data_IF_324986854618
#
_entry.id   IF_324986854618
#
_cell.length_a   1.000
_cell.length_b   1.000
_cell.length_c   1.000
_cell.angle_alpha   90.00
_cell.angle_beta   90.00
_cell.angle_gamma   90.00
#
_symmetry.space_group_name_H-M   'P 1'
#
loop_
_entity.id
_entity.type
_entity.pdbx_description
1 polymer ?
#
# COMPACT_ATOMS: atom_id res chain seq x y z
N UNK A 1 5.60 0.33 -4.40
CA UNK A 1 4.48 -0.05 -3.84
C UNK A 1 3.46 -0.92 -4.26
N UNK A 2 2.77 -2.22 -3.87
CA UNK A 2 1.86 -3.06 -5.00
C UNK A 2 0.67 -3.06 -3.50
N UNK A 3 -1.19 -3.02 -4.32
CA UNK A 3 -2.06 -2.36 -3.66
C UNK A 3 -2.61 -4.36 -3.43
N UNK A 4 -2.55 -4.83 -2.34
CA UNK A 4 -2.57 -6.22 -2.37
C UNK A 4 -3.99 -6.41 -1.80
N UNK A 5 -5.18 -5.86 -1.34
CA UNK A 5 -6.12 -5.94 -1.39
C UNK A 5 -7.11 -4.58 -1.90
N UNK A 6 -8.67 -4.52 -1.55
CA UNK A 6 -9.58 -3.66 -1.91
C UNK A 6 -9.86 -3.63 -3.46
N UNK A 7 -10.62 -3.05 -3.89
CA UNK A 7 -10.77 -1.95 -5.78
C UNK A 7 -9.77 -2.77 -6.23
N UNK A 8 -8.47 -1.54 -5.99
CA UNK A 8 -7.35 -1.77 -6.86
C UNK A 8 -6.39 -2.49 -6.65
N UNK A 9 -6.60 -3.53 -5.99
CA UNK A 9 -5.64 -5.26 -5.91
C UNK A 9 -5.01 -5.56 -6.96
N UNK A 10 -3.54 -5.86 -7.16
CA UNK A 10 -2.75 -5.85 -8.11
C UNK A 10 -1.88 -5.00 -8.63
N UNK A 11 -2.60 -3.41 -8.34
CA UNK A 11 -2.11 -2.65 -9.41
C UNK A 11 -0.75 -1.95 -8.50
N UNK A 12 0.24 -1.63 -9.19
CA UNK A 12 1.84 -1.16 -8.64
C UNK A 12 1.91 0.02 -8.67
N UNK A 13 2.49 0.65 -8.22
CA UNK A 13 2.92 2.37 -8.34
C UNK A 13 4.51 2.10 -7.57
N UNK A 14 5.48 3.02 -8.86
CA UNK A 14 6.13 3.39 -8.53
C UNK A 14 6.55 4.63 -7.68
N UNK A 15 7.33 4.48 -7.04
CA UNK A 15 7.83 5.53 -6.09
C UNK A 15 8.84 6.43 -6.31
N UNK A 16 8.80 6.83 -7.55
CA UNK A 16 9.78 7.72 -8.24
C UNK A 16 9.96 9.55 -8.33
N UNK A 17 8.17 9.88 -7.99
CA UNK A 17 8.55 11.11 -7.39
C UNK A 17 7.62 11.74 -6.64
N UNK A 18 8.80 11.45 -5.10
CA UNK A 18 8.12 11.90 -3.71
C UNK A 18 8.54 13.62 -4.22
N UNK A 19 7.39 14.35 -3.40
CA UNK A 19 6.36 13.24 -2.29
C UNK A 19 5.31 13.17 -2.83
N UNK A 20 4.98 11.57 -2.43
CA UNK A 20 3.55 11.17 -2.99
C UNK A 20 2.50 11.36 -2.18
N UNK A 21 1.29 11.75 -2.54
CA UNK A 21 0.09 11.72 -1.71
C UNK A 21 -0.70 10.59 -2.50
N UNK A 22 -1.41 9.96 -1.31
CA UNK A 22 -2.66 8.80 -1.09
C UNK A 22 -3.56 9.28 -0.13
N UNK A 23 -5.02 8.98 -1.23
CA UNK A 23 -6.23 9.53 -0.45
C UNK A 23 -7.59 8.51 -1.40
N UNK A 24 -8.68 9.06 -1.29
CA UNK A 24 -9.33 8.50 -2.60
C UNK A 24 -10.11 9.63 -3.43
N UNK A 25 -9.49 10.66 -2.53
CA UNK A 25 -9.67 11.99 -3.64
C UNK A 25 -8.97 11.61 -5.11
N UNK A 26 -9.53 11.94 -6.16
CA UNK A 26 -9.02 11.61 -7.69
C UNK A 26 -8.08 12.24 -8.49
N UNK A 27 -7.47 13.54 -7.06
CA UNK A 27 -6.46 14.24 -7.45
C UNK A 27 -5.16 13.85 -6.58
N UNK A 28 -4.97 12.75 -6.37
CA UNK A 28 -4.21 12.02 -5.68
C UNK A 28 -2.77 11.45 -6.25
N UNK A 29 -1.64 11.43 -6.16
CA UNK A 29 -1.19 10.88 -7.00
C UNK A 29 -1.24 9.14 -7.16
N UNK A 30 -2.07 8.66 -5.83
CA UNK A 30 -2.40 7.01 -5.65
C UNK A 30 -3.62 7.37 -5.12
N UNK A 31 -4.62 6.89 -6.43
CA UNK A 31 -6.35 7.41 -5.75
C UNK A 31 -6.48 5.43 -5.21
N UNK A 32 -6.83 5.41 -3.81
CA UNK A 32 -7.80 4.23 -3.47
C UNK A 32 -8.81 4.60 -3.57
N UNK A 33 -9.58 3.44 -3.82
CA UNK A 33 -11.41 3.18 -4.40
C UNK A 33 -12.04 2.90 -2.87
N UNK A 34 -12.15 3.17 -1.58
CA UNK A 34 -12.14 2.89 -0.71
C UNK A 34 -12.86 4.12 0.32
N UNK A 35 -14.31 3.61 0.25
CA UNK A 35 -15.03 4.62 1.44
C UNK A 35 -14.21 5.19 2.89
N UNK A 36 -13.72 3.83 3.43
CA UNK A 36 -13.26 4.25 4.60
C UNK A 36 -11.58 4.88 4.22
N UNK A 37 -11.23 5.54 3.22
CA UNK A 37 -10.29 6.09 2.97
C UNK A 37 -10.03 7.37 3.13
N UNK A 38 -10.20 8.34 3.87
CA UNK A 38 -9.79 9.91 3.86
C UNK A 38 -9.48 10.12 2.20
N UNK A 39 -9.94 11.29 2.05
CA UNK A 39 -9.70 12.46 0.89
C UNK A 39 -8.42 12.81 0.77
N UNK A 40 -8.04 12.60 1.28
CA UNK A 40 -6.28 13.21 1.66
C UNK A 40 -5.94 12.43 3.10
N UNK A 41 -5.04 11.03 2.44
CA UNK A 41 -5.04 9.65 3.71
C UNK A 41 -3.55 10.31 4.35
N UNK A 42 -2.49 10.34 3.39
CA UNK A 42 -1.28 10.40 4.54
C UNK A 42 -0.28 10.38 2.74
N UNK A 43 0.90 11.21 3.26
CA UNK A 43 1.77 11.33 2.17
C UNK A 43 3.38 10.21 2.05
N UNK A 44 3.93 10.09 1.49
CA UNK A 44 5.12 9.23 1.17
C UNK A 44 6.42 10.53 0.59
N UNK A 45 7.10 10.63 1.65
CA UNK A 45 8.29 11.66 1.39
C UNK A 45 9.66 11.04 1.41
N UNK A 46 10.38 11.55 1.00
CA UNK A 46 11.75 10.93 1.32
C UNK A 46 12.58 11.70 1.91
N UNK A 47 13.05 10.46 2.75
CA UNK A 47 13.88 11.26 4.07
C UNK A 47 15.35 10.55 4.09
N UNK A 48 16.85 11.05 3.25
CA UNK A 48 17.79 10.39 2.60
C UNK A 48 17.21 9.04 1.93
N UNK A 49 18.03 7.90 2.31
CA UNK A 49 17.13 6.63 1.81
C UNK A 49 16.23 6.23 2.07
N UNK A 50 15.75 6.77 3.04
CA UNK A 50 14.43 6.35 3.65
C UNK A 50 13.03 6.61 3.11
N UNK A 51 12.02 5.91 3.42
CA UNK A 51 10.93 6.57 2.77
C UNK A 51 10.10 6.90 4.24
N UNK A 52 9.65 7.48 4.16
CA UNK A 52 8.63 8.40 5.61
C UNK A 52 6.94 8.41 4.77
N UNK A 53 6.04 7.88 5.49
CA UNK A 53 4.81 7.96 5.83
C UNK A 53 4.52 8.38 6.72
N UNK A 54 3.29 9.49 6.59
CA UNK A 54 3.18 10.63 7.32
C UNK A 54 1.24 11.44 6.55
N UNK A 55 0.40 10.80 7.79
CA UNK A 55 -0.87 11.67 8.02
C UNK A 55 -1.89 11.08 8.40
N UNK A 56 -2.64 12.51 8.58
CA UNK A 56 -3.91 12.30 10.02
C UNK A 56 -5.25 12.06 9.55
N UNK A 57 -4.90 11.06 9.00
CA UNK A 57 -6.31 10.11 8.46
C UNK A 57 -7.33 9.86 9.51
N UNK A 58 -8.76 9.54 9.51
CA UNK A 58 -9.59 9.48 10.34
C UNK A 58 -9.65 8.37 10.79
N UNK A 59 -9.56 7.58 10.01
CA UNK A 59 -9.55 5.75 10.44
C UNK A 59 -7.46 5.44 10.54
N UNK A 60 -6.83 6.14 10.59
CA UNK A 60 -5.34 5.90 10.96
C UNK A 60 -4.40 5.30 9.68
N UNK A 61 -3.53 5.16 10.10
CA UNK A 61 -2.69 4.08 9.38
C UNK A 61 -2.49 3.22 9.72
N UNK A 62 -1.91 2.03 9.48
CA UNK A 62 -1.72 0.56 10.25
C UNK A 62 -0.16 0.58 9.52
N UNK A 63 0.72 -0.14 10.18
CA UNK A 63 2.12 -0.64 9.55
C UNK A 63 2.71 -2.24 10.73
N UNK A 64 2.11 -3.36 9.68
CA UNK A 64 2.41 -4.33 10.32
C UNK A 64 1.60 -4.60 11.90
N UNK A 65 -0.21 -3.75 11.49
CA UNK A 65 -1.10 -4.24 12.40
C UNK A 65 -0.67 -2.82 13.65
N UNK A 66 0.38 -2.13 13.55
CA UNK A 66 0.41 -1.20 14.42
C UNK A 66 -0.03 0.19 13.69
N UNK A 67 -0.79 1.14 14.57
CA UNK A 67 -1.42 2.44 13.97
C UNK A 67 0.03 3.53 14.52
N UNK A 68 0.61 4.21 13.22
CA UNK A 68 1.76 5.17 12.90
C UNK A 68 1.02 6.23 13.88
N UNK A 69 2.00 6.86 14.56
CA UNK A 69 2.19 8.01 15.19
C UNK A 69 3.39 8.92 14.88
N UNK A 70 2.65 9.85 13.84
CA UNK A 70 3.41 10.88 13.55
C UNK A 70 3.91 10.45 12.38
N UNK A 71 5.51 10.89 11.71
CA UNK A 71 6.54 10.48 10.52
C UNK A 71 6.87 9.00 11.24
N UNK A 72 6.71 7.94 9.86
CA UNK A 72 6.87 6.28 10.18
C UNK A 72 7.92 6.05 9.19
N UNK A 73 9.12 6.04 9.25
CA UNK A 73 9.71 5.44 8.60
C UNK A 73 9.66 3.61 7.45
N UNK A 74 9.32 3.45 6.68
CA UNK A 74 9.11 2.13 5.96
C UNK A 74 10.70 1.46 5.68
N UNK A 75 9.98 -0.06 5.72
CA UNK A 75 10.97 -0.62 5.48
C UNK A 75 10.74 -2.29 4.44
N UNK A 76 11.45 -2.53 3.93
CA UNK A 76 11.35 -3.43 2.77
C UNK A 76 10.04 -4.80 3.28
N UNK A 77 9.10 -4.75 2.33
CA UNK A 77 7.89 -5.82 2.88
C UNK A 77 6.81 -5.09 4.13
N UNK A 78 7.17 -4.27 4.13
CA UNK A 78 5.84 -3.94 4.80
C UNK A 78 4.50 -3.81 4.44
N UNK A 79 4.19 -4.40 5.43
CA UNK A 79 1.93 -3.89 5.17
C UNK A 79 1.41 -2.93 5.93
N UNK A 80 0.73 -2.25 4.97
CA UNK A 80 0.05 -0.80 5.15
C UNK A 80 -0.88 -0.97 5.04
N UNK A 81 -1.90 -0.68 5.85
CA UNK A 81 -3.24 -0.92 5.68
C UNK A 81 -3.87 0.49 6.41
N UNK A 82 -4.97 0.74 5.16
CA UNK A 82 -5.78 2.02 5.10
C UNK A 82 -7.34 2.01 4.94
N UNK A 83 -8.24 2.02 6.11
CA UNK A 83 -9.56 1.69 5.28
C UNK A 83 -9.47 0.29 5.61
N UNK A 84 -10.11 -0.51 4.42
CA UNK A 84 -9.90 -1.83 4.02
C UNK A 84 -9.16 -2.50 2.97
N UNK A 85 -8.26 -1.17 2.87
CA UNK A 85 -7.37 -1.73 1.81
C UNK A 85 -5.89 -1.82 2.58
N UNK A 86 -5.45 -2.73 1.78
CA UNK A 86 -4.00 -3.09 2.10
C UNK A 86 -2.95 -3.04 1.21
N UNK A 87 -2.11 -2.51 1.31
CA UNK A 87 -0.40 -1.76 0.44
C UNK A 87 0.46 -2.45 0.83
N UNK A 88 1.48 -3.19 0.41
CA UNK A 88 3.46 -3.66 0.02
C UNK A 88 3.68 -2.80 -0.01
N UNK A 89 4.50 -2.14 0.81
CA UNK A 89 6.30 -1.39 0.59
C UNK A 89 7.20 -2.54 0.28
N UNK A 90 7.61 -2.24 -1.28
CA UNK A 90 8.57 -2.76 -1.89
C UNK A 90 9.80 -2.03 -2.21
N UNK A 91 11.04 -2.20 -1.13
CA UNK A 91 12.70 -1.54 -1.56
C UNK A 91 12.52 -2.30 -3.24
N UNK A 92 12.62 -1.32 -4.32
CA UNK A 92 13.47 -2.08 -5.32
C UNK A 92 14.77 -2.01 -5.38
N UNK A 93 15.43 -3.03 -5.04
CA UNK A 93 16.75 -3.35 -5.78
C UNK A 93 16.71 -4.49 -6.49
N UNK A 94 15.45 -5.33 -6.60
CA UNK A 94 15.52 -6.36 -7.71
C UNK A 94 14.14 -5.99 -8.16
N UNK A 95 13.62 -6.28 -9.80
CA UNK A 95 12.91 -6.71 -10.40
C UNK A 95 11.91 -8.07 -10.59
N UNK A 96 12.78 -8.76 -10.21
CA UNK A 96 12.64 -10.62 -9.62
C UNK A 96 11.77 -10.96 -8.56
N UNK A 97 11.84 -9.97 -7.70
CA UNK A 97 10.81 -9.71 -6.72
C UNK A 97 9.24 -9.33 -6.66
N UNK A 98 9.51 -7.87 -7.65
CA UNK A 98 8.19 -8.04 -8.36
C UNK A 98 7.68 -9.20 -9.02
N UNK A 99 8.49 -9.66 -10.01
CA UNK A 99 8.20 -10.10 -10.99
C UNK A 99 7.33 -11.89 -10.25
N UNK A 100 8.48 -12.25 -9.17
CA UNK A 100 8.26 -13.26 -8.00
C UNK A 100 6.90 -13.06 -7.38
N UNK A 101 6.58 -12.21 -6.59
CA UNK A 101 5.45 -11.67 -6.38
C UNK A 101 4.17 -12.12 -6.92
N UNK A 102 4.00 -10.81 -8.70
CA UNK A 102 3.14 -11.14 -9.17
C UNK A 102 2.75 -12.51 -9.62
N UNK A 103 4.15 -13.39 -10.12
CA UNK A 103 3.86 -14.95 -10.47
C UNK A 103 3.60 -15.84 -9.68
N UNK A 104 4.17 -15.85 -7.94
CA UNK A 104 3.48 -16.19 -6.98
C UNK A 104 2.37 -16.36 -6.89
N UNK A 105 1.78 -15.09 -6.96
CA UNK A 105 -0.45 -14.66 -6.31
C UNK A 105 -0.52 -15.41 -7.75
N UNK A 106 -0.55 -15.50 -9.31
CA UNK A 106 -1.18 -15.95 -10.09
C UNK A 106 -0.86 -17.79 -10.14
N UNK A 107 -0.03 -17.85 -9.52
CA UNK A 107 0.24 -19.79 -9.21
C UNK A 107 -0.37 -20.12 -8.18
N UNK A 108 -1.20 -19.35 -7.09
CA UNK A 108 -1.71 -19.80 -6.32
C UNK A 108 -3.67 -19.67 -6.49
N UNK A 109 -3.77 -20.39 -6.91
CA UNK A 109 -5.71 -20.91 -7.67
C UNK A 109 -6.15 -20.87 -6.15
N UNK A 110 -5.68 -21.01 -4.86
CA UNK A 110 -6.26 -21.41 -3.64
C UNK A 110 -6.99 -20.21 -2.32
N UNK A 111 -7.38 -19.45 -3.49
CA UNK A 111 -8.66 -18.22 -2.97
C UNK A 111 -10.15 -18.19 -2.97
N UNK A 112 -10.19 -19.34 -3.95
CA UNK A 112 -11.59 -19.83 -4.12
C UNK A 112 -11.57 -21.46 -3.30
N UNK A 113 -12.08 -21.20 -2.09
CA UNK A 113 -12.75 -22.95 -1.22
C UNK A 113 -14.49 -22.70 -2.06
N UNK A 114 -15.02 -23.42 -2.68
CA UNK A 114 -16.22 -23.64 -2.81
C UNK A 114 -16.92 -24.43 -1.34
N UNK A 115 -17.63 -23.63 -0.52
CA UNK A 115 -18.08 -24.28 0.63
C UNK A 115 -19.39 -24.33 -0.03
N UNK A 116 -19.31 -25.64 -0.76
CA UNK A 116 -21.08 -26.08 -0.93
C UNK A 116 -21.67 -26.63 0.77
N UNK A 117 -22.71 -26.36 1.04
CA UNK A 117 -23.89 -26.93 1.47
C UNK A 117 -24.54 -26.47 0.91
#
# INVERSE_FOLDING_TARGET
MIITSGQNKGTTYKLDKLPMSVGREVQRDIQIMDPKVSRKHFVLKKDGENILISGDAKNGIYINGKKTEGETALKDSDRIIVGETELTYLVNDDPARVDAFNKMRQLSPAARAPTII
#
